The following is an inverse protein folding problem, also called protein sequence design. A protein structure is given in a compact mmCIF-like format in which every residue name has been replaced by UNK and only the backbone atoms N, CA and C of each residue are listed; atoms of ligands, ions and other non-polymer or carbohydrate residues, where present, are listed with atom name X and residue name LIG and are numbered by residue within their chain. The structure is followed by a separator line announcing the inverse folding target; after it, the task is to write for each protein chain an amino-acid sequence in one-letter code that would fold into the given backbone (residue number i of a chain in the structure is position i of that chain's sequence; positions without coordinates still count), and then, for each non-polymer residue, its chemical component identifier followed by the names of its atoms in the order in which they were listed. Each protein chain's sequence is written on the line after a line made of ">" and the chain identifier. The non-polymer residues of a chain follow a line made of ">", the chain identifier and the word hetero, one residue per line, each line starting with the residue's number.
data_IF_555980647597
#
_entry.id   IF_555980647597
#
_cell.length_a   1.000
_cell.length_b   1.000
_cell.length_c   1.000
_cell.angle_alpha   90.00
_cell.angle_beta   90.00
_cell.angle_gamma   90.00
#
_symmetry.space_group_name_H-M   'P 1'
#
loop_
_entity.id
_entity.type
_entity.pdbx_description
1 polymer ?
#
# COMPACT_ATOMS: atom_id res chain seq x y z
N UNK A 1 29.01 -51.91 -34.82
CA UNK A 1 28.07 -51.30 -33.98
C UNK A 1 28.51 -49.53 -33.93
N UNK A 2 27.76 -49.10 -34.39
CA UNK A 2 27.63 -47.26 -34.70
C UNK A 2 28.20 -46.66 -33.52
N UNK A 3 29.12 -45.84 -33.23
CA UNK A 3 29.15 -44.87 -32.57
C UNK A 3 28.80 -43.74 -32.95
N UNK A 4 27.19 -43.22 -32.51
CA UNK A 4 26.70 -42.01 -32.94
C UNK A 4 27.49 -41.07 -32.03
N UNK A 5 28.43 -39.82 -32.29
CA UNK A 5 28.79 -39.25 -31.02
C UNK A 5 28.43 -37.88 -31.38
N UNK A 6 26.99 -37.81 -30.38
CA UNK A 6 26.12 -36.41 -30.63
C UNK A 6 27.03 -35.43 -30.30
N UNK A 7 27.44 -34.75 -31.51
CA UNK A 7 27.86 -33.22 -31.28
C UNK A 7 26.96 -32.40 -30.62
N UNK A 8 26.50 -32.06 -29.91
CA UNK A 8 26.12 -31.12 -28.72
C UNK A 8 27.03 -29.62 -29.54
N UNK A 9 26.23 -29.29 -30.56
CA UNK A 9 26.18 -27.83 -31.25
C UNK A 9 26.42 -26.67 -29.99
N UNK A 10 27.62 -26.81 -29.56
CA UNK A 10 27.75 -24.88 -29.24
C UNK A 10 26.81 -23.87 -29.01
N UNK A 11 25.75 -23.72 -29.89
CA UNK A 11 24.93 -23.02 -30.58
C UNK A 11 23.82 -23.16 -29.96
N UNK A 12 23.72 -24.33 -28.79
CA UNK A 12 22.41 -24.73 -28.57
C UNK A 12 22.68 -24.61 -26.86
N UNK A 13 24.11 -24.43 -26.30
CA UNK A 13 24.72 -24.55 -25.14
C UNK A 13 24.58 -22.96 -25.19
N UNK A 14 25.18 -21.98 -25.56
CA UNK A 14 24.78 -20.72 -25.81
C UNK A 14 23.29 -20.12 -25.99
N UNK A 15 22.30 -20.57 -26.28
CA UNK A 15 21.43 -20.32 -26.15
C UNK A 15 20.89 -20.55 -25.00
N UNK A 16 20.90 -21.98 -24.14
CA UNK A 16 20.47 -21.73 -23.04
C UNK A 16 20.73 -21.26 -21.84
N UNK A 17 22.20 -21.44 -22.13
CA UNK A 17 23.28 -20.08 -21.05
C UNK A 17 22.17 -18.08 -20.93
N UNK A 18 22.37 -18.11 -22.46
CA UNK A 18 21.34 -17.11 -22.50
C UNK A 18 20.10 -16.95 -21.66
N UNK A 19 19.32 -17.71 -22.10
CA UNK A 19 17.66 -18.47 -21.45
C UNK A 19 17.91 -18.75 -20.22
N UNK A 20 18.71 -18.80 -19.62
CA UNK A 20 18.98 -18.95 -17.83
C UNK A 20 19.22 -17.72 -17.24
N UNK A 21 20.29 -16.58 -18.15
CA UNK A 21 20.54 -15.74 -17.69
C UNK A 21 19.19 -14.52 -17.56
N UNK A 22 18.30 -14.86 -18.30
CA UNK A 22 17.19 -13.91 -18.36
C UNK A 22 16.09 -14.44 -17.19
N UNK A 23 16.31 -16.04 -16.88
CA UNK A 23 15.64 -16.58 -16.08
C UNK A 23 15.53 -16.14 -14.47
N UNK A 24 17.02 -15.49 -14.15
CA UNK A 24 17.36 -15.61 -13.21
C UNK A 24 17.02 -13.96 -12.54
N UNK A 25 16.87 -13.21 -13.86
CA UNK A 25 16.49 -11.79 -13.40
C UNK A 25 14.95 -11.43 -12.90
N UNK A 26 14.24 -12.43 -13.34
CA UNK A 26 12.75 -12.20 -12.84
C UNK A 26 12.79 -12.13 -11.12
N UNK A 27 13.59 -12.40 -10.33
CA UNK A 27 13.70 -12.26 -8.77
C UNK A 27 12.59 -11.06 -8.59
N UNK A 28 11.50 -11.06 -7.80
CA UNK A 28 10.74 -10.04 -7.65
C UNK A 28 12.04 -8.53 -7.39
N UNK A 29 12.05 -7.71 -7.82
CA UNK A 29 12.62 -6.60 -8.29
C UNK A 29 11.89 -5.66 -6.80
N UNK A 30 12.12 -5.10 -5.72
CA UNK A 30 12.00 -4.48 -4.94
C UNK A 30 12.11 -2.91 -5.60
N UNK A 31 10.43 -2.44 -5.95
CA UNK A 31 10.82 -1.01 -6.96
C UNK A 31 10.34 -0.24 -5.68
N UNK A 32 10.84 1.19 -5.81
CA UNK A 32 10.65 2.19 -5.17
C UNK A 32 8.72 2.59 -5.36
N UNK A 33 8.23 2.86 -4.20
CA UNK A 33 6.78 3.03 -4.32
C UNK A 33 6.71 4.74 -4.45
N UNK A 34 6.01 5.03 -5.40
CA UNK A 34 5.83 6.34 -5.84
C UNK A 34 3.94 7.43 -5.10
N UNK A 35 4.45 8.48 -5.26
CA UNK A 35 3.00 8.80 -4.99
C UNK A 35 2.49 9.43 -5.74
N UNK A 36 1.47 9.98 -6.27
CA UNK A 36 0.90 10.65 -6.85
C UNK A 36 1.46 11.53 -7.96
N UNK A 37 2.66 12.18 -7.26
CA UNK A 37 3.39 13.11 -8.25
C UNK A 37 5.00 12.20 -8.91
N UNK A 38 5.38 10.82 -8.50
CA UNK A 38 6.14 10.27 -9.07
C UNK A 38 7.21 10.12 -8.09
N UNK A 39 6.95 10.62 -6.87
CA UNK A 39 8.11 11.05 -6.12
C UNK A 39 8.90 9.94 -5.11
N UNK A 40 9.45 8.94 -4.78
CA UNK A 40 9.43 8.27 -4.46
C UNK A 40 9.02 8.15 -2.52
N UNK A 41 8.17 7.23 -2.45
CA UNK A 41 7.67 7.66 -0.72
C UNK A 41 8.54 7.40 0.72
N UNK A 42 8.83 8.07 1.02
CA UNK A 42 9.93 8.36 2.52
C UNK A 42 9.36 7.65 3.60
N UNK A 43 9.93 7.17 4.53
CA UNK A 43 9.90 6.53 5.68
C UNK A 43 9.37 7.62 6.61
N UNK A 44 7.94 7.44 7.57
CA UNK A 44 8.05 8.36 8.65
C UNK A 44 7.41 9.94 7.69
N UNK A 45 7.10 9.96 6.75
CA UNK A 45 6.37 10.91 5.80
C UNK A 45 5.12 10.60 5.74
N UNK A 46 4.12 12.19 5.68
CA UNK A 46 3.02 11.74 5.76
C UNK A 46 2.04 11.54 4.59
N UNK A 47 1.45 10.57 4.43
CA UNK A 47 0.78 10.50 2.96
C UNK A 47 -1.27 10.22 3.41
N UNK A 48 -1.46 10.79 2.56
CA UNK A 48 -3.17 10.08 2.01
C UNK A 48 -3.11 8.68 1.33
N UNK A 49 -3.97 8.13 1.43
CA UNK A 49 -4.35 6.87 1.13
C UNK A 49 -5.24 7.24 0.04
N UNK A 50 -5.58 7.54 -1.41
CA UNK A 50 -6.81 7.61 -2.37
C UNK A 50 -6.98 6.78 -2.84
N UNK A 51 -8.38 6.31 -3.30
CA UNK A 51 -8.67 5.33 -4.16
C UNK A 51 -7.76 5.41 -5.96
N UNK A 52 -7.69 4.51 -6.31
CA UNK A 52 -7.20 4.73 -8.01
C UNK A 52 -8.40 5.10 -8.52
N UNK A 53 -8.30 5.30 -9.57
CA UNK A 53 -9.13 6.08 -10.67
C UNK A 53 -10.31 5.33 -11.04
N UNK A 54 -11.57 5.87 -11.26
CA UNK A 54 -12.93 5.17 -11.49
C UNK A 54 -13.38 4.14 -10.29
N UNK A 55 -13.29 4.11 -9.16
CA UNK A 55 -13.70 4.03 -7.51
C UNK A 55 -14.33 4.94 -6.64
N UNK A 56 -15.93 5.30 -6.91
CA UNK A 56 -16.51 6.06 -5.97
C UNK A 56 -16.23 5.79 -4.34
N UNK A 57 -15.84 7.43 -3.99
CA UNK A 57 -15.42 7.19 -2.19
C UNK A 57 -14.28 7.90 -2.22
N UNK A 58 -13.97 8.53 -0.62
CA UNK A 58 -12.96 9.37 -0.17
C UNK A 58 -11.91 8.46 -0.02
N UNK A 59 -10.81 9.27 1.18
CA UNK A 59 -9.63 8.67 1.71
C UNK A 59 -10.73 8.06 2.95
N UNK A 60 -9.29 7.31 3.97
CA UNK A 60 -9.53 5.98 4.58
C UNK A 60 -9.44 6.72 5.94
N UNK A 61 -10.58 6.64 7.00
CA UNK A 61 -10.35 6.81 8.15
C UNK A 61 -10.85 6.36 9.25
N UNK A 62 -10.38 5.93 10.79
CA UNK A 62 -10.72 4.86 11.40
C UNK A 62 -11.72 5.19 12.12
N UNK A 63 -12.86 3.86 12.34
CA UNK A 63 -14.01 4.20 12.96
C UNK A 63 -14.84 2.47 13.86
N UNK A 64 -15.51 2.70 14.49
CA UNK A 64 -15.97 1.45 15.79
C UNK A 64 -16.25 0.54 14.63
N UNK A 65 -15.64 -0.43 14.64
CA UNK A 65 -16.18 -1.31 13.75
C UNK A 65 -18.14 -1.79 14.03
N UNK A 66 -18.42 -1.94 15.10
CA UNK A 66 -20.23 -2.09 15.71
C UNK A 66 -20.21 -0.72 17.16
N UNK A 67 -21.32 -1.01 17.36
CA UNK A 67 -22.09 -0.52 18.47
C UNK A 67 -21.31 -0.89 19.41
N UNK A 68 -21.24 -1.98 19.95
CA UNK A 68 -20.32 -3.25 20.84
C UNK A 68 -19.08 -3.36 20.96
N UNK A 69 -18.36 -2.64 20.11
CA UNK A 69 -16.33 -2.76 19.87
C UNK A 69 -16.14 -1.17 19.55
N UNK A 70 -16.15 -0.21 20.56
CA UNK A 70 -15.69 0.67 20.20
C UNK A 70 -14.27 0.82 19.93
N UNK A 71 -13.72 -0.15 20.22
CA UNK A 71 -11.67 -0.20 20.05
C UNK A 71 -11.69 -1.44 19.84
N UNK A 72 -10.48 -2.08 18.80
CA UNK A 72 -10.08 -1.10 18.29
C UNK A 72 -10.65 -0.35 17.17
N UNK A 73 -10.50 0.61 16.43
CA UNK A 73 -10.98 0.83 15.22
C UNK A 73 -10.77 0.04 13.96
N UNK A 74 -11.63 -0.15 13.29
CA UNK A 74 -11.64 -0.61 11.81
C UNK A 74 -11.43 0.72 10.61
N UNK A 75 -11.18 -0.06 9.56
CA UNK A 75 -10.63 1.07 8.94
C UNK A 75 -11.45 1.07 7.80
N UNK A 76 -12.03 2.64 7.79
CA UNK A 76 -13.39 2.71 6.47
C UNK A 76 -13.00 3.75 5.53
N UNK A 77 -13.58 3.32 4.17
CA UNK A 77 -13.41 4.70 3.16
C UNK A 77 -14.61 5.31 3.88
N UNK A 78 -14.48 6.61 3.17
CA UNK A 78 -15.09 7.87 3.37
C UNK A 78 -15.94 7.79 2.26
N UNK A 79 -17.14 8.97 2.29
CA UNK A 79 -17.68 9.47 0.84
C UNK A 79 -16.07 10.05 0.36
N UNK A 80 -16.82 10.11 -1.46
CA UNK A 80 -16.05 11.61 -2.23
C UNK A 80 -15.94 12.76 -1.00
N UNK A 81 -14.53 13.54 -1.11
CA UNK A 81 -14.64 14.93 -0.58
C UNK A 81 -14.61 14.96 0.85
N UNK A 82 -14.63 13.84 1.58
CA UNK A 82 -14.69 13.76 3.31
C UNK A 82 -13.02 14.07 3.87
N UNK A 83 -12.83 14.43 5.21
CA UNK A 83 -11.66 14.33 5.62
C UNK A 83 -10.80 12.94 5.15
N UNK A 84 -9.93 13.19 4.89
CA UNK A 84 -9.21 11.48 5.56
C UNK A 84 -7.54 11.56 6.27
N UNK A 85 -7.81 10.67 7.19
CA UNK A 85 -6.50 10.81 7.91
C UNK A 85 -5.11 10.26 7.59
N UNK A 86 -4.08 11.01 7.37
CA UNK A 86 -3.00 10.68 7.04
C UNK A 86 -2.36 9.44 7.61
N UNK A 87 -1.52 8.84 7.00
CA UNK A 87 -0.68 7.63 7.54
C UNK A 87 0.95 7.87 7.66
N UNK A 88 1.52 7.39 8.57
CA UNK A 88 3.35 6.80 7.79
C UNK A 88 3.40 5.56 7.87
N UNK A 89 4.15 5.42 6.92
CA UNK A 89 4.48 4.40 6.72
C UNK A 89 6.41 3.80 7.27
N UNK A 90 6.47 2.77 7.93
CA UNK A 90 7.53 2.67 9.13
C UNK A 90 8.25 1.16 8.43
N UNK A 91 8.92 0.89 8.49
CA UNK A 91 9.67 -0.16 8.60
C UNK A 91 9.95 -0.51 9.84
N UNK A 92 9.68 -2.14 9.46
CA UNK A 92 9.73 -2.75 11.15
C UNK A 92 11.30 -2.81 11.90
N UNK A 93 12.11 -2.60 10.55
CA UNK A 93 13.86 -3.17 11.42
C UNK A 93 14.60 -1.50 10.76
N UNK A 94 14.03 -0.83 9.80
CA UNK A 94 14.95 0.38 9.37
C UNK A 94 13.39 1.28 9.59
N UNK A 95 14.19 2.68 10.61
CA UNK A 95 12.95 3.92 10.57
C UNK A 95 13.29 5.38 9.55
N UNK A 96 14.24 5.09 9.12
CA UNK A 96 14.54 5.92 7.60
C UNK A 96 14.81 5.50 6.41
N UNK A 97 14.49 5.94 4.96
CA UNK A 97 15.10 6.03 3.83
C UNK A 97 13.19 5.70 2.96
N UNK A 98 13.73 4.51 1.72
CA UNK A 98 12.45 4.77 0.77
C UNK A 98 11.85 3.63 1.13
N UNK A 99 10.31 3.94 0.83
CA UNK A 99 9.52 2.76 1.16
C UNK A 99 9.65 1.62 -0.53
N UNK A 100 9.58 0.81 -0.32
CA UNK A 100 10.13 -0.40 -1.88
C UNK A 100 8.87 -1.22 -1.63
N UNK A 101 8.38 -1.96 -2.85
CA UNK A 101 7.55 -3.07 -2.92
C UNK A 101 7.80 -4.02 -2.69
N UNK A 102 7.27 -5.12 -1.89
CA UNK A 102 7.18 -6.34 -1.51
C UNK A 102 8.13 -6.50 -0.49
N UNK A 103 8.00 -5.52 0.83
CA UNK A 103 9.04 -5.19 1.51
C UNK A 103 7.94 -5.18 2.71
N UNK A 104 8.27 -5.76 4.72
CA UNK A 104 7.56 -5.41 5.16
C UNK A 104 7.31 -4.03 5.72
N UNK A 105 6.34 -3.49 5.97
CA UNK A 105 5.91 -2.33 6.57
C UNK A 105 4.92 -2.34 7.69
N UNK A 106 4.92 -1.24 7.98
CA UNK A 106 4.01 -0.75 9.13
C UNK A 106 3.39 0.16 8.64
N UNK A 107 1.86 0.28 8.73
CA UNK A 107 1.30 1.82 8.74
C UNK A 107 0.72 1.93 10.18
N UNK A 108 0.79 3.33 9.99
CA UNK A 108 -0.08 4.06 11.25
C UNK A 108 -1.23 5.40 11.02
N UNK A 109 -2.06 5.31 11.67
CA UNK A 109 -2.78 6.43 11.05
C UNK A 109 -1.90 7.51 12.09
N UNK A 110 -2.47 8.96 11.11
CA UNK A 110 -1.25 10.30 12.18
C UNK A 110 -2.68 11.22 12.31
N UNK A 111 -3.25 11.26 13.93
CA UNK A 111 -3.87 12.11 14.35
C UNK A 111 -3.31 12.59 15.82
N UNK A 112 -3.42 13.45 15.65
CA UNK A 112 -3.38 14.13 17.29
C UNK A 112 -4.49 14.00 18.57
N UNK A 113 -5.78 13.16 17.82
CA UNK A 113 -6.81 12.90 19.31
C UNK A 113 -6.87 11.63 18.68
N UNK A 114 -6.55 10.86 19.62
CA UNK A 114 -7.50 9.07 19.66
C UNK A 114 -7.81 8.84 20.87
N UNK A 115 -9.11 8.22 20.53
CA UNK A 115 -9.81 7.87 21.77
C UNK A 115 -9.86 6.09 22.30
N UNK A 116 -9.08 5.85 21.26
CA UNK A 116 -8.79 4.21 21.86
C UNK A 116 -7.54 4.22 22.86
N UNK A 117 -7.41 3.36 24.10
CA UNK A 117 -6.35 2.82 24.37
C UNK A 117 -5.32 2.03 23.62
N UNK A 118 -5.48 1.99 22.74
CA UNK A 118 -4.92 0.58 21.73
C UNK A 118 -3.97 2.00 20.10
N UNK A 119 -3.31 1.40 20.10
CA UNK A 119 -2.01 1.66 18.97
C UNK A 119 -3.28 2.52 17.78
N UNK A 120 -2.17 3.12 17.19
CA UNK A 120 -2.98 3.88 15.82
C UNK A 120 -2.24 2.92 14.51
N UNK A 121 -1.69 1.92 15.14
CA UNK A 121 -1.17 1.11 13.62
C UNK A 121 -1.94 0.01 13.59
N UNK A 122 -1.95 -0.32 12.40
CA UNK A 122 -2.91 -1.35 11.63
C UNK A 122 -2.24 -2.65 12.03
N UNK A 123 -3.32 -3.21 11.62
CA UNK A 123 -3.19 -4.58 11.60
C UNK A 123 -4.41 -6.06 11.13
N UNK A 124 -4.02 -6.87 11.22
CA UNK A 124 -5.22 -7.61 10.61
C UNK A 124 -5.83 -8.90 11.80
N UNK A 125 -7.07 -8.51 12.05
CA UNK A 125 -7.34 -9.32 13.66
C UNK A 125 -7.69 -10.90 12.95
N UNK A 126 -8.46 -11.61 13.86
CA UNK A 126 -8.61 -12.76 14.04
C UNK A 126 -9.87 -13.25 13.25
N UNK A 127 -10.66 -12.19 12.80
CA UNK A 127 -11.55 -11.80 12.25
C UNK A 127 -11.41 -11.71 10.84
N UNK A 128 -10.05 -11.32 10.55
CA UNK A 128 -9.93 -11.03 9.22
C UNK A 128 -10.04 -9.68 8.47
N UNK A 129 -10.56 -8.50 9.51
CA UNK A 129 -10.77 -7.19 9.48
C UNK A 129 -9.27 -6.38 9.55
N UNK A 130 -9.03 -5.26 9.29
CA UNK A 130 -8.05 -4.25 8.83
C UNK A 130 -8.78 -3.43 9.69
N UNK A 131 -7.79 -3.63 11.18
CA UNK A 131 -8.04 -2.77 12.08
C UNK A 131 -6.87 -2.20 13.02
N UNK A 132 -6.85 -0.94 13.69
CA UNK A 132 -5.54 -0.15 14.69
C UNK A 132 -5.51 -1.33 16.03
N UNK A 133 -4.79 -0.60 16.61
CA UNK A 133 -4.07 -1.58 18.48
C UNK A 133 -3.17 -2.51 17.46
N UNK A 134 -2.68 -2.43 16.19
CA UNK A 134 -0.74 -3.60 15.91
C UNK A 134 -0.40 -3.29 17.22
N UNK A 135 0.84 -4.04 16.93
CA UNK A 135 2.73 -3.42 17.41
C UNK A 135 3.79 -3.47 16.82
N UNK A 136 4.39 -2.81 17.06
CA UNK A 136 5.61 -3.07 16.02
C UNK A 136 6.10 -4.16 16.06
N UNK A 137 6.84 -4.93 15.11
CA UNK A 137 7.20 -6.07 15.05
C UNK A 137 6.89 -6.80 14.89
N UNK A 138 5.18 -6.91 15.43
CA UNK A 138 4.35 -7.98 15.20
C UNK A 138 3.63 -8.40 13.95
N UNK A 139 3.58 -10.08 13.68
CA UNK A 139 3.47 -10.65 12.19
C UNK A 139 2.10 -9.93 11.86
N UNK A 140 1.09 -9.62 13.13
CA UNK A 140 -0.20 -9.26 12.04
C UNK A 140 -0.66 -7.65 12.20
N UNK A 141 0.81 -7.12 12.19
CA UNK A 141 0.90 -5.74 12.00
C UNK A 141 1.46 -5.66 10.55
N UNK A 142 1.84 -6.70 10.12
CA UNK A 142 2.86 -6.57 8.75
C UNK A 142 2.27 -6.58 7.43
N UNK A 143 2.35 -5.23 6.84
CA UNK A 143 1.50 -5.45 5.31
C UNK A 143 3.08 -5.41 4.37
N UNK A 144 2.11 -5.27 2.71
CA UNK A 144 3.35 -5.02 1.90
C UNK A 144 2.24 -4.59 0.56
N UNK A 145 3.54 -3.47 -0.01
CA UNK A 145 2.55 -3.16 -0.85
C UNK A 145 3.25 -3.68 -2.28
N UNK A 146 2.10 -3.83 -3.25
CA UNK A 146 2.33 -4.35 -4.34
C UNK A 146 1.90 -3.44 -5.71
N UNK A 147 2.59 -3.44 -6.69
CA UNK A 147 1.69 -2.59 -7.83
C UNK A 147 0.37 -3.59 -7.97
N UNK A 148 0.01 -2.40 -8.93
CA UNK A 148 -1.33 -3.22 -9.17
C UNK A 148 -2.08 -2.68 -10.29
N UNK A 149 -2.40 -3.74 -11.32
CA UNK A 149 -2.90 -3.03 -12.51
C UNK A 149 -1.95 -2.29 -13.44
N UNK A 150 -1.89 -1.82 -14.83
CA UNK A 150 -1.19 -1.01 -15.44
C UNK A 150 -1.38 0.38 -15.16
N UNK A 151 -2.57 1.16 -14.49
CA UNK A 151 -2.24 2.39 -14.01
C UNK A 151 -1.07 2.79 -13.18
N UNK A 152 -0.27 4.20 -13.59
CA UNK A 152 0.51 4.50 -13.01
C UNK A 152 1.02 4.61 -11.73
N UNK A 153 1.63 4.28 -10.43
CA UNK A 153 1.96 4.84 -9.36
C UNK A 153 0.12 4.07 -8.93
N UNK A 154 0.07 3.01 -8.96
CA UNK A 154 -0.83 2.34 -8.33
C UNK A 154 -0.79 1.35 -7.28
N UNK A 155 -1.17 0.94 -6.15
CA UNK A 155 -0.82 -0.13 -5.77
C UNK A 155 -1.89 -0.64 -5.08
N UNK A 156 -1.68 -1.99 -3.99
CA UNK A 156 -2.54 -2.95 -3.42
C UNK A 156 -1.93 -3.06 -2.32
N UNK A 157 -2.67 -3.27 -1.36
CA UNK A 157 -2.01 -3.89 0.03
C UNK A 157 -2.13 -5.76 0.27
N UNK A 158 -0.77 -6.10 0.13
CA UNK A 158 -1.29 -7.47 0.98
C UNK A 158 -0.71 -7.32 2.26
N UNK A 159 -1.49 -9.02 3.07
CA UNK A 159 -0.68 -9.53 4.17
C UNK A 159 -0.54 -10.90 3.90
N UNK A 160 0.48 -11.73 4.54
CA UNK A 160 0.78 -12.57 4.76
C UNK A 160 0.28 -13.26 5.88
N UNK A 161 -0.99 -14.48 5.29
CA UNK A 161 -1.87 -14.71 6.11
C UNK A 161 -0.95 -16.28 6.34
N UNK A 162 -0.86 -16.88 7.65
CA UNK A 162 -0.45 -17.74 8.57
C UNK A 162 -1.27 -18.73 9.25
N UNK A 163 -2.22 -19.16 8.51
CA UNK A 163 -2.93 -20.29 9.13
C UNK A 163 -3.07 -21.49 9.12
N UNK A 164 -3.50 -22.62 9.57
CA UNK A 164 -3.18 -23.99 9.43
C UNK A 164 -2.80 -24.56 8.30
N UNK A 165 -3.86 -24.19 7.51
CA UNK A 165 -4.54 -24.66 6.30
C UNK A 165 -3.70 -23.69 4.97
N UNK A 166 -3.70 -22.93 5.20
CA UNK A 166 -3.13 -21.46 4.40
C UNK A 166 -1.59 -21.01 4.32
N UNK A 167 -0.65 -20.82 3.53
CA UNK A 167 0.14 -20.43 3.65
C UNK A 167 0.85 -19.20 2.61
N UNK A 168 0.06 -18.08 2.32
CA UNK A 168 -0.04 -16.91 1.12
C UNK A 168 -0.46 -15.47 1.40
N UNK A 169 -0.10 -15.02 0.97
CA UNK A 169 -0.25 -13.38 0.40
C UNK A 169 -1.51 -13.28 0.63
N UNK A 170 -2.35 -12.38 0.79
CA UNK A 170 -3.89 -12.20 0.91
C UNK A 170 -3.86 -10.92 0.54
N UNK A 171 -4.69 -10.19 -0.31
CA UNK A 171 -4.70 -8.77 -1.02
C UNK A 171 -6.02 -8.54 -0.04
N UNK A 172 -5.82 -6.86 0.48
CA UNK A 172 -7.05 -6.21 1.41
C UNK A 172 -7.74 -5.39 0.41
N UNK A 173 -9.14 -5.68 0.57
CA UNK A 173 -10.06 -5.78 -0.48
C UNK A 173 -10.98 -4.70 0.66
N UNK A 174 -12.57 -4.54 0.24
CA UNK A 174 -13.67 -3.85 0.94
C UNK A 174 -14.65 -4.33 0.94
N UNK A 175 -15.17 -4.21 2.07
CA UNK A 175 -16.86 -4.99 2.69
C UNK A 175 -17.23 -4.05 3.15
N UNK A 176 -18.88 -4.37 3.33
CA UNK A 176 -19.82 -3.49 3.85
C UNK A 176 -19.84 -3.64 5.21
N UNK A 177 -19.61 -2.76 6.16
CA UNK A 177 -19.05 -2.78 7.46
C UNK A 177 -20.29 -2.49 8.05
N UNK A 178 -20.75 -2.41 9.51
CA UNK A 178 -21.96 -2.03 10.14
C UNK A 178 -22.97 -0.56 9.75
N UNK A 179 -22.44 0.35 9.87
CA UNK A 179 -23.13 1.40 9.42
C UNK A 179 -23.07 1.64 7.68
N UNK A 180 -23.12 0.26 6.94
CA UNK A 180 -23.04 0.49 5.49
C UNK A 180 -21.59 0.94 4.46
N UNK A 181 -20.81 1.82 5.36
CA UNK A 181 -19.93 2.12 4.93
C UNK A 181 -18.68 1.38 4.72
N UNK A 182 -17.92 1.42 3.17
CA UNK A 182 -16.79 0.35 3.15
C UNK A 182 -15.66 -0.10 4.02
N UNK A 183 -15.54 -0.68 5.03
CA UNK A 183 -14.49 -1.30 5.77
C UNK A 183 -13.33 -2.48 4.95
N UNK A 184 -12.09 -2.35 5.51
CA UNK A 184 -11.14 -3.21 4.90
C UNK A 184 -11.04 -4.18 5.38
N UNK A 185 -11.08 -5.67 4.46
CA UNK A 185 -10.99 -7.03 4.87
C UNK A 185 -9.60 -7.60 4.29
N UNK A 186 -9.32 -8.60 4.69
CA UNK A 186 -8.35 -9.49 4.37
C UNK A 186 -8.86 -10.55 3.54
N UNK A 187 -8.94 -10.41 1.69
CA UNK A 187 -9.80 -11.48 0.63
C UNK A 187 -9.31 -12.57 1.29
N UNK A 188 -10.42 -13.92 1.11
CA UNK A 188 -10.42 -15.09 1.03
C UNK A 188 -9.60 -15.70 -0.30
N UNK A 189 -9.50 -14.88 -1.20
CA UNK A 189 -9.13 -15.36 -2.43
C UNK A 189 -8.02 -14.66 -2.78
N UNK A 190 -6.61 -14.04 -3.66
CA UNK A 190 -6.05 -13.00 -3.91
C UNK A 190 -6.49 -13.49 -5.24
N UNK A 191 -7.94 -12.63 -6.10
CA UNK A 191 -8.56 -12.34 -6.98
C UNK A 191 -8.56 -10.92 -7.09
N UNK A 192 -8.15 -9.96 -8.25
CA UNK A 192 -8.23 -8.66 -8.07
C UNK A 192 -10.10 -8.15 -8.56
N UNK A 193 -10.78 -9.02 -8.23
CA UNK A 193 -11.93 -8.47 -8.16
C UNK A 193 -12.34 -7.62 -7.08
N UNK A 194 -11.94 -7.85 -5.67
CA UNK A 194 -11.86 -7.14 -4.15
C UNK A 194 -11.38 -6.53 -4.15
N UNK A 195 -10.14 -6.41 -4.57
CA UNK A 195 -8.81 -5.43 -4.26
C UNK A 195 -9.28 -4.35 -4.08
N UNK A 196 -8.62 -3.64 -2.82
CA UNK A 196 -9.15 -2.22 -2.69
C UNK A 196 -7.38 -1.84 -3.39
N UNK A 197 -7.77 -0.94 -4.42
CA UNK A 197 -6.56 -0.58 -5.07
C UNK A 197 -6.28 0.95 -5.34
N UNK A 198 -5.21 1.65 -4.43
CA UNK A 198 -5.03 2.98 -4.19
C UNK A 198 -3.80 3.44 -4.72
N UNK A 199 -3.53 5.23 -4.41
CA UNK A 199 -2.57 6.00 -4.68
C UNK A 199 -2.16 6.59 -3.75
N UNK A 200 -1.03 6.82 -3.05
CA UNK A 200 -0.57 8.03 -2.20
C UNK A 200 -0.49 9.01 -2.47
N UNK A 201 -1.00 10.49 -1.74
CA UNK A 201 -0.22 11.64 -1.71
C UNK A 201 0.45 12.10 -0.92
N UNK A 202 1.27 13.26 -0.86
CA UNK A 202 2.00 13.34 -0.08
C UNK A 202 1.61 14.24 0.98
N UNK A 203 1.16 14.35 1.98
CA UNK A 203 0.12 15.70 2.59
C UNK A 203 1.35 16.98 2.67
N UNK A 204 1.22 18.11 2.05
CA UNK A 204 2.20 19.32 1.71
C UNK A 204 2.33 19.52 2.93
N UNK A 205 2.92 20.20 3.28
CA UNK A 205 3.49 21.08 4.84
C UNK A 205 2.86 22.16 4.36
N UNK A 206 2.77 22.92 5.35
CA UNK A 206 1.91 24.34 5.45
C UNK A 206 2.81 25.58 4.82
N UNK A 207 4.23 25.20 4.66
CA UNK A 207 5.38 25.83 3.82
C UNK A 207 4.68 25.77 2.38
N UNK A 208 4.70 24.70 1.89
CA UNK A 208 4.53 24.73 0.63
C UNK A 208 3.04 25.18 0.14
N UNK A 209 2.05 24.88 0.91
CA UNK A 209 0.71 25.59 0.51
C UNK A 209 0.65 27.01 0.15
N UNK A 210 1.45 27.35 1.50
CA UNK A 210 1.82 29.20 1.14
C UNK A 210 2.65 29.39 0.18
N UNK A 211 3.46 28.62 -0.27
CA UNK A 211 4.22 28.70 -1.19
C UNK A 211 3.61 28.95 -3.02
N UNK A 212 2.79 27.57 -2.75
CA UNK A 212 1.88 27.48 -3.62
C UNK A 212 1.18 28.87 -4.23
N UNK A 213 0.35 28.95 -3.01
CA UNK A 213 -0.64 30.17 -2.83
C UNK A 213 -0.20 31.15 -3.24
N UNK A 214 0.83 31.78 -2.52
CA UNK A 214 1.99 32.67 -3.10
C UNK A 214 2.27 33.10 -4.42
N UNK A 215 2.73 31.79 -4.96
CA UNK A 215 3.31 31.59 -6.58
C UNK A 215 1.91 31.77 -7.67
N UNK A 216 0.45 31.45 -7.54
CA UNK A 216 -0.65 31.56 -8.43
C UNK A 216 -0.85 33.06 -7.89
N UNK A 217 -0.72 33.72 -7.28
CA UNK A 217 -1.02 35.22 -7.09
C UNK A 217 -0.15 35.94 -7.93
N UNK A 218 1.12 35.22 -7.84
CA UNK A 218 2.50 36.10 -8.46
C UNK A 218 2.27 36.35 -10.24
N UNK A 219 1.54 35.24 -10.46
CA UNK A 219 1.19 35.17 -12.35
C UNK A 219 -0.25 35.95 -12.88
N UNK A 220 -0.68 36.77 -11.58
CA UNK A 220 -1.95 37.98 -12.22
C UNK A 220 -1.45 39.49 -11.88
N UNK A 221 0.33 39.36 -11.32
CA UNK A 221 0.43 40.97 -11.50
C UNK A 221 1.39 41.50 -12.61
N UNK A 222 1.18 40.87 -13.65
CA UNK A 222 2.15 41.22 -14.69
C UNK A 222 0.69 42.34 -15.48
N UNK A 223 0.61 43.75 -15.22
CA UNK A 223 -0.19 44.74 -16.38
C UNK A 223 0.99 44.55 -17.62
N UNK A 224 0.01 44.60 -18.17
CA UNK A 224 0.21 44.82 -19.89
C UNK A 224 0.29 46.19 -20.23
N UNK A 225 2.01 46.39 -20.56
CA UNK A 225 1.60 48.01 -20.79
C UNK A 225 1.40 48.47 -21.67
#
# INVERSE_FOLDING_TARGET
>A
MNNNKQAISFSFISLFLLLSAVAISAAISEELVKDTNGNPLKRQTQYFIQPASGKNGGGLVPASIDLNNLCPLGIFQTLPYQPSLPITISDPFFYKGNVSTNTNIIIMFESPIWLCPSSKIWKVDSSSYVTTGGRFKSRDSFFRLQKYGNEQDTYKLVHYQHDSAIRSFKSVGVTTGFFGAPMFVLNEVDDDKNVFSFKFREVGTLTEKVFEKLSLRMFFLVPSK
#
